data_IF_424455902460
#
_entry.id   IF_424455902460
#
_cell.length_a   1.000
_cell.length_b   1.000
_cell.length_c   1.000
_cell.angle_alpha   90.00
_cell.angle_beta   90.00
_cell.angle_gamma   90.00
#
_symmetry.space_group_name_H-M   'P 1'
#
loop_
_entity.id
_entity.type
_entity.pdbx_description
1 polymer ?
#
# COMPACT_ATOMS: atom_id res chain seq x y z
N UNK A 1 5.58 16.57 1.70
CA UNK A 1 6.05 15.37 2.73
C UNK A 1 7.55 15.43 3.17
N UNK A 2 8.46 14.70 1.99
CA UNK A 2 9.83 14.56 1.72
C UNK A 2 11.00 15.75 3.08
N UNK A 3 10.26 16.61 2.68
CA UNK A 3 11.02 17.72 2.53
C UNK A 3 10.80 18.24 4.23
N UNK A 4 9.49 17.83 4.66
CA UNK A 4 8.83 18.23 5.58
C UNK A 4 9.29 17.44 6.74
N UNK A 5 9.58 15.99 6.72
CA UNK A 5 10.08 14.88 7.26
C UNK A 5 11.42 15.29 8.10
N UNK A 6 12.16 14.90 6.65
CA UNK A 6 13.73 15.06 6.92
C UNK A 6 14.26 17.12 7.30
N UNK A 7 13.24 17.89 7.83
CA UNK A 7 13.45 19.15 8.61
C UNK A 7 13.52 18.66 10.26
N UNK A 8 12.67 17.84 10.21
CA UNK A 8 12.24 17.07 11.68
C UNK A 8 13.35 16.06 11.97
N UNK A 9 14.31 16.16 11.26
CA UNK A 9 15.03 14.94 11.33
C UNK A 9 14.78 13.82 11.20
N UNK A 10 13.62 13.38 10.48
CA UNK A 10 13.29 12.08 10.29
C UNK A 10 14.10 11.49 8.90
N UNK A 11 14.14 10.19 8.66
CA UNK A 11 14.50 9.49 7.76
C UNK A 11 13.49 8.88 6.92
N UNK A 12 13.02 9.42 5.85
CA UNK A 12 12.08 9.32 4.99
C UNK A 12 12.47 7.88 3.98
N UNK A 13 11.47 6.88 3.75
CA UNK A 13 11.92 6.04 2.47
C UNK A 13 10.11 6.47 1.69
N UNK A 14 10.25 5.30 0.61
CA UNK A 14 9.34 5.69 -0.07
C UNK A 14 8.36 3.69 -0.39
N UNK A 15 7.82 3.18 0.08
CA UNK A 15 7.09 2.08 -0.10
C UNK A 15 5.81 2.02 -1.27
N UNK A 16 6.43 1.72 -2.13
CA UNK A 16 4.52 1.56 -3.31
C UNK A 16 4.07 0.83 -2.94
N UNK A 17 2.29 0.91 -2.20
CA UNK A 17 1.73 0.60 -1.70
C UNK A 17 0.60 0.05 -2.88
N UNK A 18 0.50 -0.34 -3.83
CA UNK A 18 -0.10 -0.90 -5.23
C UNK A 18 -0.78 -2.24 -5.03
N UNK A 19 -0.99 -3.23 -3.93
CA UNK A 19 -0.96 -4.66 -3.93
C UNK A 19 -0.33 -5.41 -5.09
N UNK A 20 -1.11 -6.03 -5.86
CA UNK A 20 -0.56 -6.76 -7.47
C UNK A 20 -0.13 -5.54 -8.81
N UNK A 21 -0.59 -4.39 -8.62
CA UNK A 21 -0.17 -4.05 -9.34
C UNK A 21 1.29 -3.94 -10.00
N UNK A 22 1.97 -3.40 -10.91
CA UNK A 22 3.26 -3.62 -12.10
C UNK A 22 3.66 -5.29 -11.68
N UNK A 23 2.46 -6.14 -11.91
CA UNK A 23 2.52 -7.61 -11.64
C UNK A 23 2.94 -7.89 -10.35
N UNK A 24 2.85 -7.22 -9.53
CA UNK A 24 2.79 -7.57 -7.90
C UNK A 24 4.77 -7.84 -7.63
N UNK A 25 5.33 -7.38 -8.32
CA UNK A 25 6.88 -7.37 -8.54
C UNK A 25 7.85 -5.43 -8.44
N UNK A 26 9.24 -5.60 -7.56
CA UNK A 26 9.63 -5.07 -6.98
C UNK A 26 9.88 -3.86 -8.30
N UNK A 27 10.71 -4.03 -9.01
CA UNK A 27 10.86 -3.71 -10.55
C UNK A 27 9.59 -3.47 -11.02
N UNK A 28 8.42 -3.65 -11.19
CA UNK A 28 7.12 -3.12 -12.12
C UNK A 28 6.32 -2.08 -11.09
N UNK A 29 6.94 -2.25 -9.62
CA UNK A 29 6.17 -1.04 -9.17
C UNK A 29 7.13 0.07 -8.99
N UNK A 30 7.94 -0.15 -9.11
CA UNK A 30 8.94 1.13 -9.38
C UNK A 30 8.82 1.88 -10.95
N UNK A 31 8.40 0.58 -11.89
CA UNK A 31 8.32 1.63 -12.95
C UNK A 31 7.17 2.15 -13.23
N UNK A 32 6.16 1.83 -12.46
CA UNK A 32 4.56 2.45 -12.50
C UNK A 32 5.19 4.04 -11.58
N UNK A 33 5.68 3.73 -10.65
CA UNK A 33 6.46 5.19 -9.48
C UNK A 33 6.83 5.57 -10.94
N UNK A 34 7.79 5.88 -11.02
CA UNK A 34 8.52 5.96 -12.47
C UNK A 34 8.05 6.86 -13.68
N UNK A 35 6.94 6.03 -13.71
CA UNK A 35 5.76 6.82 -15.41
C UNK A 35 4.91 7.95 -14.94
N UNK A 36 5.13 8.12 -13.27
CA UNK A 36 4.43 9.16 -12.51
C UNK A 36 4.91 10.68 -12.25
N UNK A 37 6.77 9.96 -12.34
CA UNK A 37 7.91 10.99 -12.17
C UNK A 37 8.05 11.13 -10.62
N UNK A 38 7.95 9.99 -10.00
CA UNK A 38 8.37 9.51 -8.98
C UNK A 38 9.39 8.41 -9.29
N UNK A 39 10.95 9.18 -8.61
CA UNK A 39 11.70 8.45 -8.45
C UNK A 39 12.61 9.42 -7.27
N UNK A 40 13.98 8.46 -6.85
CA UNK A 40 14.66 8.56 -6.07
C UNK A 40 15.14 9.86 -6.02
N UNK A 41 15.78 10.17 -7.57
CA UNK A 41 15.92 11.54 -7.46
C UNK A 41 15.03 12.58 -7.12
N UNK A 42 14.22 12.28 -7.91
CA UNK A 42 12.76 13.64 -8.12
C UNK A 42 12.63 13.81 -6.61
N UNK A 43 12.57 12.59 -5.66
CA UNK A 43 11.27 12.66 -3.91
C UNK A 43 13.03 12.98 -3.53
N UNK A 44 13.92 13.25 -3.68
CA UNK A 44 14.81 12.94 -2.59
C UNK A 44 15.45 11.81 -1.93
N UNK A 45 14.23 10.96 -1.59
CA UNK A 45 14.12 9.48 -0.58
C UNK A 45 14.87 8.12 -1.32
N UNK A 46 14.85 7.36 -0.89
CA UNK A 46 14.92 6.06 -1.17
C UNK A 46 13.40 5.32 -1.29
N UNK A 47 13.36 4.68 -2.78
CA UNK A 47 12.22 3.90 -2.93
C UNK A 47 12.74 2.68 -2.15
N UNK A 48 11.69 2.33 -1.49
CA UNK A 48 12.16 0.23 -0.99
C UNK A 48 10.66 -0.40 -1.76
N UNK A 49 11.05 -0.86 -2.88
CA UNK A 49 10.17 -1.32 -3.14
C UNK A 49 10.19 -2.94 -3.00
N UNK A 50 9.69 -3.48 -2.34
CA UNK A 50 9.65 -4.97 -1.89
C UNK A 50 8.46 -6.25 -2.46
N UNK A 51 8.86 -7.39 -2.24
CA UNK A 51 7.49 -8.22 -2.76
C UNK A 51 7.07 -8.75 -1.00
N UNK A 52 7.34 -8.60 -0.50
CA UNK A 52 7.65 -9.53 0.91
C UNK A 52 6.43 -8.55 1.57
N UNK A 53 5.90 -9.48 2.29
CA UNK A 53 4.82 -8.90 3.43
C UNK A 53 4.50 -10.06 4.92
N UNK A 54 4.55 -8.95 5.69
CA UNK A 54 3.98 -9.80 7.14
C UNK A 54 2.74 -9.99 7.63
N UNK A 55 2.46 -11.13 7.72
CA UNK A 55 0.97 -11.09 8.86
C UNK A 55 1.13 -10.37 10.05
N UNK A 56 0.26 -9.04 10.15
CA UNK A 56 0.56 -8.86 11.38
C UNK A 56 -1.11 -8.79 12.33
N UNK A 57 -1.62 -9.61 11.79
CA UNK A 57 -2.95 -9.94 12.75
C UNK A 57 -4.25 -10.62 12.17
N UNK A 58 -4.96 -10.63 12.29
CA UNK A 58 -6.21 -11.08 11.87
C UNK A 58 -7.53 -10.44 12.20
N UNK A 59 -8.17 -10.21 11.31
CA UNK A 59 -9.84 -8.95 11.35
C UNK A 59 -10.90 -9.94 12.10
N UNK A 60 -11.74 -9.01 12.43
CA UNK A 60 -12.77 -9.89 13.50
C UNK A 60 -13.71 -10.66 12.55
N UNK A 61 -13.38 -10.63 11.30
CA UNK A 61 -14.24 -11.94 10.67
C UNK A 61 -13.07 -13.56 10.50
N UNK A 62 -11.83 -13.10 10.95
CA UNK A 62 -10.91 -14.07 10.90
C UNK A 62 -9.96 -14.32 9.84
N UNK A 63 -9.79 -13.27 8.84
CA UNK A 63 -9.50 -12.72 7.46
C UNK A 63 -7.66 -12.29 7.95
N UNK A 64 -6.89 -13.19 7.84
CA UNK A 64 -5.39 -12.64 7.86
C UNK A 64 -4.80 -11.32 7.45
N UNK A 65 -4.81 -10.41 8.10
CA UNK A 65 -4.55 -9.25 7.70
C UNK A 65 -2.39 -8.97 7.11
N UNK A 66 -2.25 -8.49 6.23
CA UNK A 66 -0.72 -8.42 5.75
C UNK A 66 -0.22 -7.09 5.55
N UNK A 67 0.77 -6.38 5.86
CA UNK A 67 1.78 -5.37 5.93
C UNK A 67 2.84 -5.89 5.06
N UNK A 68 3.43 -4.44 4.54
CA UNK A 68 4.99 -4.83 3.42
C UNK A 68 5.90 -4.82 4.43
N UNK A 69 6.83 -5.75 4.00
CA UNK A 69 7.57 -5.93 5.28
C UNK A 69 8.66 -4.65 5.72
N UNK A 70 8.81 -3.88 5.04
CA UNK A 70 9.66 -2.72 5.02
C UNK A 70 8.49 -1.30 5.36
N UNK A 71 8.02 -1.41 5.26
CA UNK A 71 6.67 -0.58 5.74
C UNK A 71 6.05 -0.97 7.41
N UNK A 72 6.61 -2.48 7.61
CA UNK A 72 6.46 -2.96 9.02
C UNK A 72 7.04 -2.18 9.89
N UNK A 73 8.47 -2.24 9.45
CA UNK A 73 9.78 -1.84 10.58
C UNK A 73 9.73 -0.59 10.45
N UNK A 74 8.92 0.54 9.81
CA UNK A 74 8.95 1.88 10.22
C UNK A 74 8.49 2.49 11.23
N UNK A 75 8.70 3.36 12.17
CA UNK A 75 8.33 3.87 12.99
C UNK A 75 6.98 4.93 12.82
N UNK A 76 7.12 5.18 11.80
CA UNK A 76 5.45 5.87 11.66
C UNK A 76 4.97 5.44 9.12
N UNK A 77 4.20 4.99 9.72
CA UNK A 77 3.05 5.25 8.79
C UNK A 77 2.60 6.30 7.94
N UNK A 78 2.92 7.19 6.74
CA UNK A 78 2.28 8.24 6.32
C UNK A 78 1.98 8.30 4.68
N UNK A 79 0.42 7.09 4.74
CA UNK A 79 -0.09 6.66 3.31
C UNK A 79 -0.72 8.42 2.58
N UNK A 80 -0.26 8.16 1.82
CA UNK A 80 -0.60 9.27 0.49
C UNK A 80 -1.37 8.62 -0.61
N UNK A 81 -2.61 9.12 -0.80
CA UNK A 81 -2.80 8.36 -2.47
C UNK A 81 -4.15 9.57 -3.11
N UNK A 82 -4.42 9.05 -3.99
CA UNK A 82 -5.99 9.75 -4.75
C UNK A 82 -7.16 9.24 -4.15
N UNK A 83 -8.06 10.09 -3.33
CA UNK A 83 -9.55 9.44 -3.08
C UNK A 83 -9.94 9.58 -4.38
N UNK A 84 -10.84 8.65 -4.47
CA UNK A 84 -11.68 8.49 -5.48
C UNK A 84 -12.89 7.16 -5.23
N UNK A 85 -13.74 7.32 -6.23
CA UNK A 85 -15.05 5.86 -5.56
C UNK A 85 -14.32 4.82 -6.67
N UNK A 86 -15.03 3.35 -6.01
CA UNK A 86 -14.45 2.68 -6.93
C UNK A 86 -15.43 2.14 -7.92
N UNK A 87 -14.46 1.05 -9.08
CA UNK A 87 -15.41 1.41 -10.34
C UNK A 87 -16.49 0.25 -10.37
N UNK A 88 -16.58 -0.88 -9.39
CA UNK A 88 -17.46 -2.27 -9.71
C UNK A 88 -18.14 -1.98 -8.54
N UNK A 89 -17.88 -1.26 -7.25
CA UNK A 89 -18.84 -1.64 -6.32
C UNK A 89 -19.32 -0.24 -5.33
N UNK A 90 -20.25 -0.21 -4.91
CA UNK A 90 -20.25 0.98 -3.68
C UNK A 90 -21.00 0.08 -2.46
N UNK A 91 -20.46 1.20 -1.45
CA UNK A 91 -20.12 0.97 -0.08
C UNK A 91 -19.99 2.14 0.84
N UNK A 92 -20.18 2.39 2.20
CA UNK A 92 -19.29 3.38 3.13
C UNK A 92 -17.91 3.32 2.71
N UNK A 93 -17.33 2.82 2.16
CA UNK A 93 -15.98 2.55 1.97
C UNK A 93 -15.54 2.00 0.62
N UNK A 94 -15.18 2.76 -0.04
CA UNK A 94 -15.60 2.39 -1.62
C UNK A 94 -13.58 2.03 -1.77
N UNK A 95 -12.78 2.89 -1.49
CA UNK A 95 -11.55 3.42 -2.36
C UNK A 95 -10.79 4.40 -0.98
N UNK A 96 -9.47 4.64 -1.59
CA UNK A 96 -8.68 5.38 -0.52
C UNK A 96 -8.13 5.54 0.03
N UNK A 97 -7.85 5.92 2.01
CA UNK A 97 -6.61 5.41 2.45
C UNK A 97 -7.35 4.02 3.26
N UNK A 98 -8.20 3.62 3.21
CA UNK A 98 -8.60 2.01 3.74
C UNK A 98 -7.77 1.28 2.60
N UNK A 99 -8.39 1.20 1.66
CA UNK A 99 -7.64 0.67 0.48
C UNK A 99 -6.57 0.69 0.61
N UNK A 100 -5.99 1.57 0.63
CA UNK A 100 -4.13 1.45 0.27
C UNK A 100 -3.70 0.77 1.51
N UNK A 101 -4.22 1.06 2.56
CA UNK A 101 -4.16 0.65 4.09
C UNK A 101 -3.77 -1.51 3.98
N UNK A 102 -5.17 -1.39 3.56
CA UNK A 102 -5.30 -3.13 3.31
C UNK A 102 -4.98 -3.82 1.90
N UNK A 103 -4.68 -3.67 0.97
CA UNK A 103 -4.60 -3.87 -0.37
C UNK A 103 -3.39 -3.65 -0.82
N UNK A 104 -3.30 -2.03 -1.05
CA UNK A 104 -1.94 -1.42 -1.04
C UNK A 104 -0.88 -2.12 -0.64
N UNK A 105 -0.60 -1.86 1.38
CA UNK A 105 0.40 -2.20 2.01
C UNK A 105 0.05 -4.03 2.26
N UNK A 106 -0.74 -4.84 1.93
CA UNK A 106 -0.95 -6.28 1.71
C UNK A 106 -0.29 -6.80 0.91
N UNK A 107 0.52 -6.24 -0.10
CA UNK A 107 0.86 -6.51 -1.09
C UNK A 107 0.10 -7.43 -2.11
N UNK A 108 0.91 -8.46 -2.62
CA UNK A 108 0.57 -9.74 -3.56
C UNK A 108 -0.70 -10.28 -2.59
N UNK A 109 -0.15 -10.62 -1.51
CA UNK A 109 -0.81 -11.50 -0.45
C UNK A 109 -2.10 -11.16 0.11
N UNK A 110 -2.18 -9.75 0.59
CA UNK A 110 -2.65 -9.17 0.93
C UNK A 110 -4.20 -8.62 -0.30
N UNK A 111 -3.75 -8.36 -0.88
CA UNK A 111 -4.95 -8.11 -2.34
C UNK A 111 -5.35 -9.23 -2.20
N UNK A 112 -4.71 -10.58 -2.45
CA UNK A 112 -5.07 -12.03 -3.22
C UNK A 112 -5.92 -12.85 -1.82
N UNK A 113 -5.43 -12.32 -0.42
CA UNK A 113 -6.64 -12.65 0.69
C UNK A 113 -7.48 -11.81 0.30
N UNK A 114 -7.89 -10.19 0.12
CA UNK A 114 -8.81 -9.78 0.30
C UNK A 114 -9.89 -9.70 -1.17
N UNK A 115 -9.40 -10.04 -2.08
CA UNK A 115 -9.94 -10.65 -3.29
C UNK A 115 -10.56 -11.74 -3.40
N UNK A 116 -10.05 -12.89 -2.74
CA UNK A 116 -10.38 -14.13 -2.38
C UNK A 116 -11.63 -14.17 -2.35
N UNK A 117 -12.64 -13.32 -1.51
CA UNK A 117 -13.88 -12.83 -0.65
C UNK A 117 -14.54 -12.16 -1.45
N UNK A 118 -14.30 -11.79 -2.89
CA UNK A 118 -14.71 -11.13 -4.07
C UNK A 118 -15.59 -9.83 -3.79
N UNK A 119 -16.35 -9.24 -4.26
CA UNK A 119 -16.90 -7.86 -3.92
C UNK A 119 -17.21 -8.33 -2.40
N UNK A 120 -17.51 -8.77 -1.90
CA UNK A 120 -17.64 -8.71 -0.43
C UNK A 120 -16.57 -8.85 0.39
N UNK A 121 -15.03 -9.53 0.08
CA UNK A 121 -14.44 -8.47 0.77
C UNK A 121 -13.83 -7.25 0.75
N UNK A 122 -13.75 -6.76 -0.34
CA UNK A 122 -13.73 -5.36 -0.91
C UNK A 122 -14.95 -4.32 0.07
N UNK A 123 -15.77 -4.38 0.89
CA UNK A 123 -16.84 -4.25 0.93
C UNK A 123 -17.02 -4.01 2.56
N UNK A 124 -16.37 -5.25 2.75
CA UNK A 124 -16.68 -5.80 4.57
C UNK A 124 -15.16 -6.02 5.03
N UNK A 125 -14.37 -6.28 4.25
CA UNK A 125 -12.67 -6.51 5.10
C UNK A 125 -11.92 -5.60 4.82
N UNK A 126 -12.17 -4.36 4.28
CA UNK A 126 -11.31 -3.05 3.70
C UNK A 126 -11.45 -2.18 4.98
#
# INVERSE_FOLDING_TARGET
VITYVKRRNGVPFIVPAMGSHGGGTAAGQRAVLASCGITEESIGAPIIAGEESVRIGTNAAGVPVYCDAAAWQADWLIPINRVKPHTQFHAPTESGLLKMLVIGFGKAKGAATIHGHGTRGLAEYI
#
